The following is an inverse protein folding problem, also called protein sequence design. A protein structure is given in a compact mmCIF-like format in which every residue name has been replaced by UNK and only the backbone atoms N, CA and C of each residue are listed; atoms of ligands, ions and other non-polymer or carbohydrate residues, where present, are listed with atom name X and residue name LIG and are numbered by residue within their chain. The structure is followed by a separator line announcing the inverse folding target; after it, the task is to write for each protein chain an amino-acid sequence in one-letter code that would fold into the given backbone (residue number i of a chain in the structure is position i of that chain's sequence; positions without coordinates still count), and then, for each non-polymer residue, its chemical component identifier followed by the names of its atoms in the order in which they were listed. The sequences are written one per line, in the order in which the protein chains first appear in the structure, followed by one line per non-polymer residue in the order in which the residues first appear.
data_IF_497239888725
#
_entry.id   IF_497239888725
#
_cell.length_a   1.000
_cell.length_b   1.000
_cell.length_c   1.000
_cell.angle_alpha   90.00
_cell.angle_beta   90.00
_cell.angle_gamma   90.00
#
_symmetry.space_group_name_H-M   'P 1'
#
loop_
_entity.id
_entity.type
_entity.pdbx_description
1 polymer ?
#
# COMPACT_ATOMS: atom_id res chain seq x y z
N UNK A 1 -24.76 -4.19 -19.48
CA UNK A 1 -23.60 -5.11 -18.77
C UNK A 1 -23.26 -3.76 -17.45
N UNK A 2 -24.07 -4.38 -16.32
CA UNK A 2 -23.66 -3.71 -15.23
C UNK A 2 -21.75 -3.74 -15.11
N UNK A 3 -21.26 -2.40 -14.88
CA UNK A 3 -19.75 -2.98 -14.32
C UNK A 3 -19.89 -2.47 -12.89
N UNK A 4 -19.47 -3.79 -12.36
CA UNK A 4 -19.24 -4.24 -11.08
C UNK A 4 -17.77 -3.82 -10.69
N UNK A 5 -17.79 -2.41 -10.27
CA UNK A 5 -17.30 -1.21 -9.91
C UNK A 5 -16.23 -2.04 -8.68
N UNK A 6 -14.74 -2.41 -8.83
CA UNK A 6 -14.16 -2.75 -7.56
C UNK A 6 -14.00 -2.03 -6.54
N UNK A 7 -14.89 -2.25 -5.10
CA UNK A 7 -14.53 -1.54 -4.43
C UNK A 7 -14.00 -1.65 -3.60
N UNK A 8 -12.58 -1.52 -3.78
CA UNK A 8 -10.94 -1.85 -3.19
C UNK A 8 -11.00 -0.32 -2.00
N UNK A 9 -11.17 -1.16 -0.90
CA UNK A 9 -10.94 -0.30 0.04
C UNK A 9 -9.66 0.52 0.33
N UNK A 10 -9.35 2.16 0.37
CA UNK A 10 -8.42 2.73 0.31
C UNK A 10 -7.40 2.03 1.34
N UNK A 11 -6.39 1.58 1.13
CA UNK A 11 -5.52 1.48 2.43
C UNK A 11 -4.72 2.52 3.02
N UNK A 12 -3.59 2.16 4.15
CA UNK A 12 -3.09 3.41 4.47
C UNK A 12 -2.51 3.95 4.23
N UNK A 13 -1.32 2.85 3.15
CA UNK A 13 -0.16 4.21 2.28
C UNK A 13 -1.16 4.63 1.29
N UNK A 14 -2.04 4.37 0.82
CA UNK A 14 -2.54 5.15 -0.73
C UNK A 14 -3.51 6.51 0.24
N UNK A 15 -3.94 6.56 1.28
CA UNK A 15 -4.68 7.40 2.02
C UNK A 15 -3.16 8.97 2.04
N UNK A 16 -2.37 8.37 2.30
CA UNK A 16 -1.13 8.99 2.14
C UNK A 16 -0.73 10.02 0.52
N UNK A 17 -0.43 8.71 0.15
CA UNK A 17 -0.65 9.48 -1.46
C UNK A 17 -1.39 10.39 -2.07
N UNK A 18 -2.32 9.74 -1.33
CA UNK A 18 -4.10 11.06 -1.65
C UNK A 18 -3.59 11.97 -1.36
N UNK A 19 -3.32 12.19 0.29
CA UNK A 19 -3.75 13.58 0.61
C UNK A 19 -2.14 14.18 0.18
N UNK A 20 -1.04 13.84 -0.55
CA UNK A 20 -0.01 14.37 -1.03
C UNK A 20 0.07 15.07 -2.38
N UNK A 21 -0.53 14.28 -3.60
CA UNK A 21 -0.53 14.33 -4.47
C UNK A 21 -2.09 14.86 -5.21
N UNK A 22 -3.05 14.62 -4.47
CA UNK A 22 -4.41 15.05 -5.08
C UNK A 22 -4.61 16.86 -5.14
N UNK A 23 -4.22 17.62 -3.89
CA UNK A 23 -4.26 19.03 -4.19
C UNK A 23 -4.05 19.51 -5.72
N UNK A 24 -2.64 19.22 -6.22
CA UNK A 24 -2.34 19.22 -7.12
C UNK A 24 -2.83 18.60 -8.98
N UNK A 25 -4.02 17.99 -8.94
CA UNK A 25 -4.75 17.49 -9.78
C UNK A 25 -6.43 17.86 -9.79
N UNK A 26 -6.47 18.58 -8.90
CA UNK A 26 -7.90 18.98 -8.61
C UNK A 26 -8.30 20.61 -9.78
N UNK A 27 -7.20 20.99 -9.84
CA UNK A 27 -7.34 22.10 -11.17
C UNK A 27 -7.77 21.45 -12.35
N UNK A 28 -6.65 20.65 -12.71
CA UNK A 28 -7.79 19.37 -13.88
C UNK A 28 -9.40 19.00 -14.29
N UNK A 29 -9.73 18.81 -12.05
CA UNK A 29 -10.95 18.28 -12.02
C UNK A 29 -12.33 19.00 -12.34
N UNK A 30 -12.00 20.19 -11.32
CA UNK A 30 -13.30 20.79 -10.85
C UNK A 30 -12.90 22.17 -11.54
N UNK A 31 -14.50 22.98 -11.14
CA UNK A 31 -14.66 24.34 -11.89
C UNK A 31 -13.91 25.68 -11.22
N UNK A 32 -13.58 26.68 -11.93
CA UNK A 32 -12.41 27.28 -11.62
C UNK A 32 -12.87 27.92 -10.54
N UNK A 33 -14.45 28.54 -10.20
CA UNK A 33 -14.53 29.65 -9.54
C UNK A 33 -14.52 28.94 -8.15
N UNK A 34 -14.48 27.38 -7.90
CA UNK A 34 -14.47 26.76 -6.37
C UNK A 34 -12.97 26.21 -5.91
N UNK A 35 -11.92 26.05 -7.22
CA UNK A 35 -10.92 25.49 -7.12
C UNK A 35 -9.98 25.71 -6.19
N UNK A 36 -9.95 26.91 -6.20
CA UNK A 36 -8.86 28.08 -5.11
C UNK A 36 -9.10 26.94 -3.90
N UNK A 37 -10.71 27.48 -3.25
CA UNK A 37 -10.88 26.75 -2.27
C UNK A 37 -10.96 25.74 -1.48
N UNK A 38 -11.62 24.96 -2.74
CA UNK A 38 -10.94 23.19 -2.18
C UNK A 38 -9.76 22.60 -2.18
N UNK A 39 -8.63 23.39 -3.09
CA UNK A 39 -7.35 23.24 -2.98
C UNK A 39 -6.85 23.33 -1.52
N UNK A 40 -6.97 24.77 -1.29
CA UNK A 40 -7.01 25.31 -0.23
C UNK A 40 -7.11 24.36 1.24
N UNK A 41 -8.55 24.09 0.69
CA UNK A 41 -9.31 22.71 2.14
C UNK A 41 -8.37 21.70 2.40
N UNK A 42 -8.09 20.95 1.32
CA UNK A 42 -7.35 19.42 1.32
C UNK A 42 -6.09 20.46 1.83
N UNK A 43 -5.44 20.95 1.46
CA UNK A 43 -3.96 21.28 2.20
C UNK A 43 -3.53 21.59 3.46
N UNK A 44 -5.27 22.74 3.61
CA UNK A 44 -5.43 22.68 5.35
C UNK A 44 -5.55 20.96 6.06
N UNK A 45 -6.53 20.50 5.50
CA UNK A 45 -6.70 18.97 6.02
C UNK A 45 -5.49 18.90 6.11
N UNK A 46 -4.56 18.27 4.89
CA UNK A 46 -3.04 17.50 4.78
C UNK A 46 -2.32 18.36 6.17
N UNK A 47 -2.02 19.52 6.52
CA UNK A 47 -1.83 19.96 7.24
C UNK A 47 -1.83 20.07 8.80
N UNK A 48 -2.77 19.69 9.14
CA UNK A 48 -4.21 19.27 10.73
C UNK A 48 -3.23 17.51 10.76
N UNK A 49 -3.64 17.19 9.52
CA UNK A 49 -3.59 15.21 9.61
C UNK A 49 -1.76 15.45 10.33
N UNK A 50 -0.92 15.76 9.52
CA UNK A 50 0.60 16.14 9.71
C UNK A 50 0.72 16.63 10.61
N UNK A 51 0.27 17.64 11.93
CA UNK A 51 0.88 18.38 12.68
C UNK A 51 -0.04 17.00 14.07
N UNK A 52 -0.90 16.36 13.94
CA UNK A 52 -1.48 15.62 14.98
C UNK A 52 -0.72 14.26 14.52
N UNK A 53 -0.08 14.18 13.30
CA UNK A 53 0.83 12.38 13.44
C UNK A 53 1.71 13.16 14.12
N UNK A 54 2.19 14.33 13.94
CA UNK A 54 4.04 14.64 14.29
C UNK A 54 3.96 15.36 15.57
N UNK A 55 2.33 15.30 16.90
CA UNK A 55 2.38 16.23 17.87
C UNK A 55 3.35 16.14 18.71
N UNK A 56 3.84 17.19 18.83
CA UNK A 56 4.65 17.92 20.11
C UNK A 56 3.89 18.28 21.07
N UNK A 57 4.43 17.89 22.82
CA UNK A 57 3.28 18.42 23.42
C UNK A 57 3.59 19.78 23.95
N UNK A 58 4.44 20.66 23.39
CA UNK A 58 4.98 22.39 23.23
C UNK A 58 3.90 22.93 23.03
N UNK A 59 2.98 22.41 21.94
CA UNK A 59 2.18 23.06 20.85
C UNK A 59 0.93 22.84 21.81
N UNK A 60 0.50 24.15 22.04
CA UNK A 60 -0.51 24.66 21.99
C UNK A 60 -2.14 23.91 21.84
N UNK A 61 -2.67 22.91 22.05
CA UNK A 61 -4.08 22.52 22.15
C UNK A 61 -5.36 23.77 21.45
N UNK A 62 -5.23 24.73 21.83
CA UNK A 62 -5.96 25.57 21.78
C UNK A 62 -5.52 26.15 19.65
N UNK A 63 -4.20 26.12 19.58
CA UNK A 63 -4.17 26.53 18.40
C UNK A 63 -4.45 25.67 17.35
N UNK A 64 -4.39 24.25 17.40
CA UNK A 64 -5.15 23.04 17.15
C UNK A 64 -6.62 23.19 16.83
N UNK A 65 -7.35 23.50 18.04
CA UNK A 65 -8.94 23.78 17.75
C UNK A 65 -9.35 24.90 16.74
N UNK A 66 -8.25 26.10 17.27
CA UNK A 66 -8.72 27.00 16.36
C UNK A 66 -8.55 26.50 14.44
N UNK A 67 -7.51 26.37 14.58
CA UNK A 67 -7.52 25.48 13.10
C UNK A 67 -8.21 24.39 12.56
N UNK A 68 -8.64 23.54 13.27
CA UNK A 68 -9.67 22.68 13.25
C UNK A 68 -11.33 23.43 12.55
N UNK A 69 -11.35 24.35 13.76
CA UNK A 69 -12.47 25.04 13.79
C UNK A 69 -12.55 26.33 12.23
N UNK A 70 -11.63 26.67 11.87
CA UNK A 70 -11.09 27.11 10.84
C UNK A 70 -11.23 26.44 9.25
N UNK A 71 -10.99 25.08 9.35
CA UNK A 71 -11.10 24.18 7.90
C UNK A 71 -12.13 23.66 8.23
N UNK A 72 -13.16 23.71 9.32
CA UNK A 72 -14.52 22.55 9.28
C UNK A 72 -15.30 23.87 8.66
N UNK A 73 -15.16 25.32 9.04
CA UNK A 73 -16.02 26.54 8.39
C UNK A 73 -15.70 27.00 7.16
N UNK A 74 -14.28 26.79 6.57
CA UNK A 74 -14.17 26.85 5.56
C UNK A 74 -14.84 25.40 4.21
N UNK A 75 -14.53 24.36 5.06
CA UNK A 75 -15.84 23.12 4.46
C UNK A 75 -17.13 23.50 3.79
N UNK A 76 -17.81 23.98 5.26
CA UNK A 76 -19.41 24.62 5.37
C UNK A 76 -19.73 25.39 4.34
N UNK A 77 -18.54 26.31 4.49
CA UNK A 77 -18.59 28.04 3.22
C UNK A 77 -18.83 27.62 1.78
N UNK A 78 -18.85 26.39 1.68
CA UNK A 78 -19.01 25.96 0.32
C UNK A 78 -20.39 25.41 -0.16
N UNK A 79 -21.10 25.10 1.15
CA UNK A 79 -22.48 24.70 0.80
C UNK A 79 -23.45 25.88 0.06
N UNK A 80 -24.08 25.03 -0.66
CA UNK A 80 -24.72 26.10 -1.81
C UNK A 80 -23.51 26.44 -3.22
N UNK A 81 -22.51 26.11 -3.03
CA UNK A 81 -21.58 26.13 -4.06
C UNK A 81 -21.26 24.93 -4.71
N UNK A 82 -21.37 24.01 -4.03
CA UNK A 82 -21.01 22.32 -4.47
C UNK A 82 -21.58 21.80 -3.64
N UNK A 83 -22.06 20.65 -4.17
CA UNK A 83 -22.67 19.88 -3.81
C UNK A 83 -21.68 18.94 -2.64
N UNK A 84 -22.24 18.42 -1.68
CA UNK A 84 -21.42 17.38 -0.82
C UNK A 84 -20.59 18.01 0.25
N UNK A 85 -20.82 19.50 0.23
CA UNK A 85 -20.08 20.10 1.54
C UNK A 85 -21.08 21.36 2.34
N UNK A 86 -22.33 20.58 2.20
CA UNK A 86 -23.14 21.16 3.63
C UNK A 86 -22.86 20.47 5.31
N UNK A 87 -23.46 21.43 5.66
CA UNK A 87 -23.38 20.93 7.40
C UNK A 87 -24.19 19.52 7.84
N UNK A 88 -25.20 19.13 7.06
CA UNK A 88 -25.16 17.37 6.99
C UNK A 88 -24.15 16.28 6.75
N UNK A 89 -22.91 17.10 5.79
CA UNK A 89 -22.09 15.82 5.73
C UNK A 89 -20.84 16.21 6.25
N UNK A 90 -21.02 16.80 7.58
CA UNK A 90 -20.23 16.71 8.68
C UNK A 90 -19.45 15.39 8.69
N UNK A 91 -19.02 14.37 8.97
CA UNK A 91 -18.72 13.30 9.20
C UNK A 91 -18.50 13.05 10.73
N UNK A 92 -18.58 11.66 10.90
CA UNK A 92 -18.10 11.86 12.36
C UNK A 92 -17.12 12.04 13.11
N UNK A 93 -15.83 11.60 11.86
CA UNK A 93 -14.19 12.43 12.26
C UNK A 93 -13.90 13.70 12.65
N UNK A 94 -15.03 14.36 11.47
CA UNK A 94 -14.65 15.74 11.16
C UNK A 94 -15.15 16.06 12.44
N UNK A 95 -16.31 15.89 13.22
CA UNK A 95 -16.56 16.06 15.01
C UNK A 95 -15.83 15.87 15.55
N UNK A 96 -15.28 14.77 15.27
CA UNK A 96 -14.24 14.23 16.48
C UNK A 96 -12.64 15.31 16.67
N UNK A 97 -12.29 14.97 15.66
CA UNK A 97 -11.15 16.26 15.37
C UNK A 97 -11.42 17.32 15.89
N UNK A 98 -12.15 18.34 15.99
CA UNK A 98 -13.25 19.56 16.57
C UNK A 98 -13.25 19.58 17.81
N UNK A 99 -14.03 18.83 17.75
CA UNK A 99 -14.84 18.51 19.71
C UNK A 99 -13.90 17.73 20.24
N UNK A 100 -13.40 16.83 20.39
CA UNK A 100 -12.66 15.43 21.49
C UNK A 100 -11.38 15.41 20.98
N UNK A 101 -10.45 15.63 19.95
CA UNK A 101 -9.48 15.82 19.60
C UNK A 101 -8.57 16.98 20.94
N UNK A 102 -9.21 17.75 20.72
CA UNK A 102 -7.85 18.75 21.67
C UNK A 102 -8.01 18.79 23.29
N UNK A 103 -8.72 18.15 23.52
CA UNK A 103 -9.32 17.68 25.18
C UNK A 103 -8.24 16.62 25.09
N UNK A 104 -8.59 15.50 24.11
CA UNK A 104 -7.29 14.65 24.28
C UNK A 104 -5.78 14.81 24.07
N UNK A 105 -5.49 15.82 23.38
CA UNK A 105 -4.32 16.54 23.59
C UNK A 105 -4.15 17.55 24.78
N UNK A 106 -5.15 18.15 25.57
CA UNK A 106 -4.93 18.77 26.86
C UNK A 106 -4.45 17.62 27.81
N UNK A 107 -5.22 16.43 27.68
CA UNK A 107 -5.33 15.50 28.98
C UNK A 107 -4.54 14.98 29.01
N UNK A 108 -4.40 13.90 27.76
CA UNK A 108 -3.11 13.13 27.41
C UNK A 108 -1.63 13.29 26.86
N UNK A 109 -1.90 14.44 26.49
CA UNK A 109 -0.83 15.21 25.96
C UNK A 109 -0.17 14.49 24.55
N UNK A 110 -0.86 13.69 24.26
CA UNK A 110 -0.69 12.95 22.33
C UNK A 110 -2.21 11.86 22.32
N UNK A 111 -2.28 12.17 21.11
CA UNK A 111 -3.62 11.27 20.62
C UNK A 111 -2.90 9.30 20.30
N UNK A 112 -1.43 9.93 20.25
CA UNK A 112 -0.63 8.27 19.57
C UNK A 112 -0.90 7.01 20.34
N UNK A 113 -0.94 7.03 21.43
CA UNK A 113 -0.93 5.83 22.28
C UNK A 113 -2.53 5.61 22.34
N UNK A 114 -3.83 6.31 21.83
CA UNK A 114 -4.93 5.18 21.13
C UNK A 114 -4.78 4.87 20.02
N UNK A 115 -3.97 5.11 19.11
CA UNK A 115 -3.94 4.43 17.85
C UNK A 115 -3.94 3.14 17.52
N UNK A 116 -4.98 2.48 16.99
CA UNK A 116 -5.09 0.84 16.72
C UNK A 116 -4.44 0.25 15.86
N UNK A 117 -2.95 0.77 15.60
CA UNK A 117 -2.21 0.94 14.48
C UNK A 117 -1.41 -0.46 14.83
N UNK A 118 -0.88 -0.58 15.88
CA UNK A 118 -0.66 -1.83 16.71
C UNK A 118 -1.03 -2.95 17.06
N UNK A 119 -2.63 -3.41 16.74
CA UNK A 119 -3.70 -3.96 16.82
C UNK A 119 -3.84 -4.65 15.65
N UNK A 120 -3.96 -3.79 14.77
CA UNK A 120 -4.34 -4.22 12.89
C UNK A 120 -2.28 -4.87 13.14
N UNK A 121 -1.22 -4.37 13.03
CA UNK A 121 -0.32 -4.96 12.65
C UNK A 121 -0.26 -6.34 13.84
N UNK A 122 -0.55 -6.73 14.43
CA UNK A 122 -0.78 -7.74 15.55
C UNK A 122 -2.13 -9.14 14.65
N UNK A 123 -2.67 -8.17 13.92
CA UNK A 123 -3.75 -8.92 12.90
C UNK A 123 -2.79 -9.55 11.89
N UNK A 124 -2.18 -8.67 10.95
CA UNK A 124 -1.36 -9.34 9.94
C UNK A 124 -0.18 -10.06 10.50
N UNK A 125 0.33 -10.29 11.43
CA UNK A 125 0.47 -11.26 11.87
C UNK A 125 0.41 -12.59 12.12
N UNK A 126 -0.74 -12.78 12.76
CA UNK A 126 -1.46 -14.22 13.19
C UNK A 126 -2.33 -14.54 11.64
N UNK A 127 -2.56 -13.67 10.91
CA UNK A 127 -2.93 -14.37 9.59
C UNK A 127 -1.62 -14.68 8.72
N UNK A 128 -0.66 -14.14 8.89
CA UNK A 128 0.49 -14.63 8.24
C UNK A 128 1.21 -16.07 8.98
N UNK A 129 0.96 -16.41 10.16
CA UNK A 129 1.27 -17.29 11.02
C UNK A 129 0.37 -18.35 10.60
N UNK A 130 -1.12 -18.26 10.69
CA UNK A 130 -1.76 -19.23 9.96
C UNK A 130 -1.60 -19.55 8.82
N UNK A 131 -1.41 -18.49 7.61
CA UNK A 131 -1.39 -19.04 6.57
C UNK A 131 -0.12 -19.78 5.79
N UNK A 132 1.24 -19.51 7.01
CA UNK A 132 2.06 -20.23 6.33
C UNK A 132 3.16 -20.79 7.57
N UNK A 133 2.61 -21.08 8.71
CA UNK A 133 3.08 -21.67 9.93
C UNK A 133 2.32 -22.89 10.32
N UNK A 134 1.14 -22.82 10.80
CA UNK A 134 0.20 -23.60 11.39
C UNK A 134 -0.10 -24.67 10.15
N UNK A 135 -0.35 -25.52 11.11
CA UNK A 135 -1.52 -26.68 10.74
C UNK A 135 -1.93 -26.86 10.59
N UNK A 136 -3.10 -25.53 11.13
CA UNK A 136 -4.70 -25.91 11.11
C UNK A 136 -5.33 -27.11 12.70
N UNK A 137 -4.53 -27.54 13.24
CA UNK A 137 -4.96 -28.09 14.35
C UNK A 137 -5.49 -27.42 15.70
N UNK A 138 -4.62 -26.48 15.68
CA UNK A 138 -4.92 -25.02 16.74
C UNK A 138 -4.19 -23.99 16.23
N UNK A 139 -4.66 -23.31 15.32
CA UNK A 139 -4.24 -22.26 15.01
C UNK A 139 -4.18 -21.06 16.18
N UNK A 140 -4.94 -21.11 16.80
CA UNK A 140 -5.24 -19.92 17.91
C UNK A 140 -3.98 -20.49 19.20
N UNK A 141 -3.55 -21.59 18.93
CA UNK A 141 -2.52 -21.92 20.16
C UNK A 141 -1.25 -21.50 19.31
N UNK A 142 -1.04 -21.98 17.81
CA UNK A 142 -0.21 -21.93 17.44
C UNK A 142 0.19 -20.03 17.02
N UNK A 143 -0.66 -18.79 16.96
CA UNK A 143 -0.41 -17.39 17.05
C UNK A 143 0.43 -17.35 18.26
N UNK A 144 -0.60 -17.63 19.54
CA UNK A 144 -0.10 -17.62 20.89
C UNK A 144 1.45 -17.91 21.35
N UNK A 145 1.64 -19.00 20.76
CA UNK A 145 2.87 -19.95 21.08
C UNK A 145 3.67 -19.21 20.18
N UNK A 146 3.14 -18.01 19.02
CA UNK A 146 4.38 -17.68 18.25
C UNK A 146 4.93 -16.26 18.93
N UNK A 147 3.70 -15.77 19.57
CA UNK A 147 3.79 -14.37 19.94
C UNK A 147 4.46 -14.52 21.25
N UNK A 148 4.20 -15.31 22.47
CA UNK A 148 5.22 -16.42 23.23
C UNK A 148 6.60 -16.15 23.06
N UNK A 149 7.08 -16.81 22.29
CA UNK A 149 8.56 -17.00 21.48
C UNK A 149 9.30 -15.74 21.49
N UNK A 150 8.86 -14.83 20.48
CA UNK A 150 9.17 -13.36 19.82
C UNK A 150 8.99 -12.92 21.32
N UNK A 151 8.29 -12.55 22.35
CA UNK A 151 8.53 -11.91 23.62
C UNK A 151 9.63 -12.51 24.17
N UNK A 152 9.93 -13.34 24.60
CA UNK A 152 11.00 -14.10 24.85
C UNK A 152 12.20 -13.37 24.50
N UNK A 153 12.15 -13.66 22.98
CA UNK A 153 13.73 -13.71 22.34
C UNK A 153 13.38 -11.92 21.92
N UNK A 154 12.65 -10.74 22.39
CA UNK A 154 12.78 -9.39 22.11
C UNK A 154 14.39 -9.04 22.79
N UNK A 155 14.72 -9.09 23.50
CA UNK A 155 16.23 -8.46 23.95
C UNK A 155 17.58 -9.64 23.57
N UNK A 156 17.26 -10.46 22.46
CA UNK A 156 18.49 -10.96 21.94
C UNK A 156 18.52 -10.93 20.60
N UNK A 157 19.38 -11.05 20.53
CA UNK A 157 19.50 -10.78 19.06
C UNK A 157 20.05 -12.19 18.21
N UNK A 158 19.54 -12.20 17.31
CA UNK A 158 19.83 -13.76 16.35
C UNK A 158 21.35 -13.52 16.13
N UNK A 159 21.97 -14.14 16.66
CA UNK A 159 23.65 -14.45 15.61
C UNK A 159 23.70 -15.30 14.40
N UNK A 160 23.96 -14.45 13.46
CA UNK A 160 24.20 -14.94 12.37
C UNK A 160 25.27 -16.12 12.87
N UNK A 161 24.63 -17.16 12.11
CA UNK A 161 25.14 -18.74 12.26
C UNK A 161 26.42 -18.19 11.32
N UNK A 162 27.85 -18.67 11.95
CA UNK A 162 28.74 -18.57 11.32
C UNK A 162 28.72 -19.81 10.24
N UNK A 163 28.58 -19.43 8.58
CA UNK A 163 28.48 -20.51 8.23
C UNK A 163 29.76 -20.77 7.14
N UNK A 164 30.27 -21.78 7.49
CA UNK A 164 31.45 -22.05 7.08
C UNK A 164 30.46 -22.65 5.32
N UNK A 165 31.70 -22.17 3.99
CA UNK A 165 31.15 -23.22 3.06
C UNK A 165 32.23 -23.87 2.82
N UNK A 166 31.45 -25.19 2.90
CA UNK A 166 32.79 -26.45 3.26
C UNK A 166 32.58 -27.45 1.93
N UNK A 167 32.09 -26.45 0.22
CA UNK A 167 32.71 -26.87 -0.59
C UNK A 167 32.42 -25.69 -1.16
N UNK A 168 33.66 -24.91 -1.91
CA UNK A 168 34.07 -23.84 -2.77
C UNK A 168 33.27 -23.90 -3.79
N UNK A 169 34.01 -24.95 -4.63
CA UNK A 169 33.52 -25.75 -5.82
C UNK A 169 31.98 -25.21 -5.92
N UNK A 170 30.88 -25.73 -5.46
CA UNK A 170 29.75 -25.42 -5.39
C UNK A 170 29.06 -24.04 -5.39
N UNK A 171 29.82 -23.63 -4.34
CA UNK A 171 28.92 -22.24 -4.38
C UNK A 171 29.77 -21.25 -5.05
N UNK A 172 31.32 -21.46 -5.44
CA UNK A 172 31.55 -20.55 -6.25
C UNK A 172 31.33 -20.50 -7.88
N UNK A 173 31.09 -21.91 -8.81
CA UNK A 173 30.73 -22.35 -9.63
C UNK A 173 29.56 -22.83 -10.25
N UNK A 174 29.48 -23.91 -9.24
CA UNK A 174 28.09 -24.56 -9.71
C UNK A 174 26.94 -23.96 -9.66
N UNK A 175 26.52 -23.15 -8.47
CA UNK A 175 25.62 -22.62 -8.21
C UNK A 175 24.98 -21.13 -9.15
N UNK A 176 26.35 -20.74 -10.01
CA UNK A 176 25.86 -20.12 -11.26
C UNK A 176 25.52 -20.49 -12.14
N UNK A 177 26.62 -21.47 -12.09
CA UNK A 177 26.10 -22.37 -13.66
C UNK A 177 24.39 -22.78 -13.48
N UNK A 178 24.13 -23.20 -12.30
CA UNK A 178 22.60 -23.79 -12.32
C UNK A 178 21.73 -22.46 -12.26
N UNK A 179 22.00 -21.53 -11.88
CA UNK A 179 21.20 -20.39 -11.55
C UNK A 179 21.33 -19.85 -12.72
N UNK A 180 21.89 -19.74 -13.58
CA UNK A 180 22.14 -19.51 -15.10
C UNK A 180 21.80 -20.04 -16.44
N UNK A 181 21.74 -21.59 -16.08
CA UNK A 181 20.53 -22.47 -16.94
C UNK A 181 19.60 -22.72 -16.44
N UNK A 182 19.33 -21.98 -15.69
CA UNK A 182 17.29 -22.48 -14.64
C UNK A 182 17.26 -20.76 -15.71
N UNK A 183 17.71 -20.06 -16.01
CA UNK A 183 17.42 -18.67 -16.47
C UNK A 183 17.19 -18.82 -18.12
N UNK A 184 18.26 -19.38 -18.52
CA UNK A 184 18.54 -19.63 -19.81
C UNK A 184 18.01 -21.16 -20.52
N UNK A 185 16.15 -21.08 -19.90
CA UNK A 185 15.69 -21.88 -21.06
C UNK A 185 14.31 -21.71 -20.93
N UNK A 186 13.42 -21.33 -22.70
CA UNK A 186 13.89 -22.09 -23.19
C UNK A 186 14.36 -22.39 -24.55
N UNK A 187 15.41 -22.88 -24.62
CA UNK A 187 15.82 -23.41 -25.90
C UNK A 187 15.68 -24.23 -26.58
N UNK A 188 14.06 -25.16 -26.16
CA UNK A 188 13.52 -25.26 -26.33
C UNK A 188 12.31 -25.03 -27.61
N UNK A 189 12.15 -23.48 -27.42
CA UNK A 189 11.54 -22.61 -28.52
C UNK A 189 12.06 -22.48 -29.63
N UNK A 190 13.66 -22.29 -29.84
CA UNK A 190 13.87 -21.96 -30.82
C UNK A 190 14.48 -23.50 -31.71
N UNK A 191 14.66 -24.64 -31.41
CA UNK A 191 14.30 -25.37 -32.13
C UNK A 191 13.10 -25.70 -32.62
N UNK A 192 12.15 -25.73 -31.96
CA UNK A 192 10.42 -25.36 -32.67
C UNK A 192 10.32 -24.67 -33.53
N UNK A 193 10.79 -23.14 -33.48
CA UNK A 193 10.75 -22.32 -34.50
C UNK A 193 11.49 -22.57 -35.61
N UNK A 194 12.65 -22.94 -35.94
CA UNK A 194 14.09 -23.36 -36.64
C UNK A 194 12.84 -24.63 -37.82
N UNK A 195 12.45 -25.56 -36.84
CA UNK A 195 11.64 -26.52 -37.26
C UNK A 195 10.37 -26.37 -37.79
N UNK A 196 9.33 -25.13 -37.48
CA UNK A 196 8.45 -24.00 -37.91
C UNK A 196 9.02 -23.21 -39.09
N UNK A 197 10.02 -23.25 -39.02
CA UNK A 197 10.57 -22.00 -40.42
C UNK A 197 10.86 -23.20 -41.44
N UNK A 198 11.80 -24.03 -40.87
CA UNK A 198 12.11 -25.19 -42.25
C UNK A 198 11.32 -25.96 -43.01
N UNK A 199 9.80 -26.05 -42.29
CA UNK A 199 8.69 -26.77 -42.86
C UNK A 199 7.90 -25.99 -43.32
N UNK A 200 7.59 -24.85 -43.28
CA UNK A 200 7.10 -23.63 -44.42
C UNK A 200 7.91 -23.48 -45.50
N UNK A 201 9.32 -23.26 -45.27
CA UNK A 201 10.18 -23.34 -46.55
C UNK A 201 10.07 -24.52 -47.58
N UNK A 202 9.77 -25.87 -47.04
CA UNK A 202 9.71 -26.60 -47.70
C UNK A 202 8.49 -27.24 -48.43
N UNK A 203 7.40 -26.83 -47.80
CA UNK A 203 5.98 -26.46 -48.70
C UNK A 203 5.90 -24.80 -49.55
N UNK A 204 6.97 -23.98 -49.48
CA UNK A 204 6.58 -23.39 -50.51
C UNK A 204 7.51 -23.45 -51.77
N UNK A 205 8.62 -24.35 -51.40
CA UNK A 205 9.15 -24.67 -52.34
C UNK A 205 8.13 -25.90 -53.26
N UNK A 206 7.75 -26.74 -52.54
CA UNK A 206 7.12 -27.26 -53.04
C UNK A 206 5.73 -27.16 -54.02
N UNK A 207 5.25 -25.95 -53.75
CA UNK A 207 3.73 -25.08 -54.10
C UNK A 207 4.57 -24.51 -55.26
N UNK A 208 6.18 -23.55 -55.67
CA UNK A 208 6.34 -23.13 -56.61
C UNK A 208 6.62 -23.64 -57.72
N UNK A 209 7.13 -25.36 -57.36
CA UNK A 209 7.36 -26.24 -58.36
C UNK A 209 6.11 -26.77 -59.34
N UNK A 210 5.14 -26.81 -58.48
CA UNK A 210 3.92 -26.97 -58.95
C UNK A 210 3.25 -25.76 -59.95
N UNK A 211 3.54 -25.04 -59.72
CA UNK A 211 3.56 -23.70 -60.41
C UNK A 211 4.11 -23.30 -61.92
N UNK A 212 4.80 -24.22 -61.99
CA UNK A 212 5.56 -23.72 -63.11
C UNK A 212 5.71 -24.84 -64.29
N UNK A 213 4.64 -25.79 -63.99
CA UNK A 213 4.50 -26.82 -65.29
C UNK A 213 3.71 -26.80 -65.90
N UNK A 214 2.47 -25.94 -65.95
CA UNK A 214 1.68 -25.49 -67.01
C UNK A 214 2.00 -24.20 -67.75
#
# INVERSE_FOLDING_TARGET
MSSKGNKTSLMGSEKKVLLQKLPGKLDQCLRPDTVLSIVKLWCDFSSLYTRLRDWKPDISPADFLEKAKEWVNQFTSLAGQREGYEHSRITPYMHIMVAHIPWFLQMCKTVKMFTGQGVEKNNDVARSIVLRKSQHYDSVGDVLKHEARQWTHRGAERDTRRYVKCNANYWEMIIFEKRFCKRQMPALSLKRVLKFLTMQLQTWNSMQILTSEK
#
